data_IF_988660247684
#
_entry.id   IF_988660247684
#
_cell.length_a   1.000
_cell.length_b   1.000
_cell.length_c   1.000
_cell.angle_alpha   90.00
_cell.angle_beta   90.00
_cell.angle_gamma   90.00
#
_symmetry.space_group_name_H-M   'P 1'
#
loop_
_entity.id
_entity.type
_entity.pdbx_description
1 polymer ?
#
# COMPACT_ATOMS: atom_id res chain seq x y z
N UNK A 1 -60.41 12.56 12.57
CA UNK A 1 -60.22 12.58 10.84
C UNK A 1 -60.09 14.28 11.26
N UNK A 2 -59.44 15.22 10.60
CA UNK A 2 -59.06 16.47 10.86
C UNK A 2 -58.04 16.78 12.25
N UNK A 3 -56.86 16.68 11.82
CA UNK A 3 -56.07 17.98 12.43
C UNK A 3 -54.48 17.19 11.99
N UNK A 4 -53.90 17.57 11.46
CA UNK A 4 -52.70 18.15 10.66
C UNK A 4 -52.64 19.21 9.79
N UNK A 5 -52.70 20.30 9.49
CA UNK A 5 -52.03 20.90 8.83
C UNK A 5 -52.13 22.40 9.09
N UNK A 6 -51.45 22.99 10.19
CA UNK A 6 -51.21 24.44 10.62
C UNK A 6 -49.84 24.14 11.46
N UNK A 7 -48.49 23.96 10.68
CA UNK A 7 -47.21 24.39 11.00
C UNK A 7 -46.24 24.71 10.35
N UNK A 8 -46.60 24.99 9.34
CA UNK A 8 -45.76 25.28 7.61
C UNK A 8 -45.29 26.62 6.83
N UNK A 9 -46.00 27.65 7.84
CA UNK A 9 -46.22 29.00 7.16
C UNK A 9 -45.47 29.74 7.98
N UNK A 10 -44.80 29.66 9.32
CA UNK A 10 -44.65 30.87 10.40
C UNK A 10 -42.63 31.06 10.16
N UNK A 11 -41.81 30.27 9.56
CA UNK A 11 -41.14 30.32 9.61
C UNK A 11 -40.27 30.98 8.38
N UNK A 12 -40.97 30.96 6.89
CA UNK A 12 -40.49 31.58 5.97
C UNK A 12 -40.95 33.43 5.84
N UNK A 13 -41.58 33.72 6.41
CA UNK A 13 -42.09 35.11 6.82
C UNK A 13 -40.76 36.06 7.54
N UNK A 14 -39.86 35.79 8.56
CA UNK A 14 -39.01 35.99 9.60
C UNK A 14 -37.62 36.04 8.55
N UNK A 15 -37.41 35.28 7.88
CA UNK A 15 -35.72 35.21 7.10
C UNK A 15 -35.95 36.53 5.70
N UNK A 16 -36.94 37.12 5.24
CA UNK A 16 -37.24 37.72 4.41
C UNK A 16 -36.54 39.53 4.83
N UNK A 17 -37.15 39.83 6.30
CA UNK A 17 -36.82 40.77 7.01
C UNK A 17 -35.34 41.14 7.36
N UNK A 18 -34.89 40.02 7.49
CA UNK A 18 -33.45 40.14 8.08
C UNK A 18 -32.46 40.87 7.24
N UNK A 19 -32.63 40.26 5.85
CA UNK A 19 -31.63 40.53 4.69
C UNK A 19 -32.10 42.43 4.34
N UNK A 20 -32.84 42.76 4.81
CA UNK A 20 -33.57 44.56 4.78
C UNK A 20 -32.64 45.45 5.29
N UNK A 21 -32.22 45.06 6.59
CA UNK A 21 -31.67 46.40 7.31
C UNK A 21 -29.85 45.84 7.79
N UNK A 22 -29.34 45.74 6.43
CA UNK A 22 -27.67 45.43 6.53
C UNK A 22 -27.26 47.21 6.14
N UNK A 23 -26.97 47.67 7.20
CA UNK A 23 -25.98 48.86 6.86
C UNK A 23 -24.78 49.02 5.75
N UNK A 24 -24.78 48.74 4.58
CA UNK A 24 -23.52 49.27 3.74
C UNK A 24 -22.87 49.83 4.09
N UNK A 25 -21.06 49.38 4.65
CA UNK A 25 -20.18 50.02 4.68
C UNK A 25 -19.52 50.18 3.51
N UNK A 26 -19.21 51.77 3.90
CA UNK A 26 -18.79 52.61 2.07
C UNK A 26 -17.38 52.12 1.82
N UNK A 27 -17.15 51.68 0.62
CA UNK A 27 -15.92 51.05 0.58
C UNK A 27 -14.38 52.06 0.13
N UNK A 28 -13.79 52.18 1.58
CA UNK A 28 -12.91 52.62 1.12
C UNK A 28 -11.87 52.58 0.57
N UNK A 29 -11.31 53.32 -1.04
CA UNK A 29 -10.24 52.82 -1.79
C UNK A 29 -9.24 52.34 -1.51
N UNK A 30 -8.82 50.89 -1.97
CA UNK A 30 -7.28 50.35 -1.43
C UNK A 30 -6.19 51.62 -1.51
N UNK A 31 -5.24 51.68 -1.25
CA UNK A 31 -3.81 52.61 -1.77
C UNK A 31 -3.02 51.27 -2.75
N UNK A 32 -3.53 52.25 -3.72
CA UNK A 32 -2.46 51.68 -5.01
C UNK A 32 -0.72 51.69 -4.39
N UNK A 33 -0.29 50.43 -4.71
CA UNK A 33 1.14 49.87 -4.23
C UNK A 33 2.29 51.22 -5.44
N UNK A 34 3.08 51.84 -4.69
CA UNK A 34 3.89 52.99 -5.24
C UNK A 34 5.34 51.62 -5.66
N UNK A 35 5.45 52.23 -7.15
CA UNK A 35 6.68 51.72 -7.31
C UNK A 35 7.91 50.99 -6.49
N UNK A 36 8.14 49.93 -6.08
CA UNK A 36 9.77 49.37 -5.29
C UNK A 36 9.97 48.98 -6.17
N UNK A 37 10.82 49.92 -6.97
CA UNK A 37 12.27 49.49 -7.76
C UNK A 37 12.98 47.96 -6.92
N UNK A 38 13.33 47.02 -8.01
CA UNK A 38 14.32 46.50 -8.31
C UNK A 38 15.12 45.74 -7.27
N UNK A 39 14.69 44.91 -6.50
CA UNK A 39 15.91 43.49 -6.00
C UNK A 39 16.06 42.31 -6.11
N UNK A 40 16.63 42.30 -7.55
CA UNK A 40 16.79 40.83 -7.88
C UNK A 40 17.53 39.91 -6.67
N UNK A 41 16.64 39.24 -5.90
CA UNK A 41 16.54 37.88 -5.57
C UNK A 41 16.74 36.54 -6.60
N UNK A 42 17.83 36.11 -6.34
CA UNK A 42 17.74 35.00 -6.84
C UNK A 42 16.97 34.35 -6.97
N UNK A 43 15.84 33.80 -7.52
CA UNK A 43 15.21 32.94 -7.79
C UNK A 43 15.98 31.49 -7.21
N UNK A 44 15.86 31.08 -5.99
CA UNK A 44 16.30 29.80 -6.02
C UNK A 44 15.75 28.67 -7.05
N UNK A 45 16.44 28.32 -8.12
CA UNK A 45 16.22 27.22 -8.80
C UNK A 45 15.89 26.29 -8.07
N UNK A 46 14.96 25.91 -7.94
CA UNK A 46 14.31 24.81 -8.16
C UNK A 46 15.10 24.05 -8.06
N UNK A 47 15.65 23.23 -8.09
CA UNK A 47 16.79 21.90 -8.45
C UNK A 47 16.02 21.00 -8.49
N UNK A 48 15.23 21.23 -9.93
CA UNK A 48 14.10 20.10 -10.91
C UNK A 48 15.67 18.84 -10.34
N UNK A 49 15.39 17.93 -9.36
CA UNK A 49 15.91 16.89 -9.58
C UNK A 49 15.60 15.65 -10.49
N UNK A 50 16.65 16.12 -10.91
CA UNK A 50 16.76 14.97 -12.85
C UNK A 50 17.06 13.51 -11.91
N UNK A 51 15.85 13.91 -11.41
CA UNK A 51 15.62 11.99 -10.95
C UNK A 51 15.73 11.39 -12.07
N UNK A 52 16.87 10.04 -12.89
CA UNK A 52 17.07 9.25 -13.50
C UNK A 52 16.25 8.74 -14.10
N UNK A 53 15.61 8.68 -15.31
CA UNK A 53 13.59 8.91 -15.43
C UNK A 53 13.77 6.98 -15.42
N UNK A 54 14.86 6.59 -15.49
CA UNK A 54 14.97 5.08 -15.67
C UNK A 54 15.02 4.48 -14.41
N UNK A 55 15.20 5.20 -13.04
CA UNK A 55 15.27 4.35 -11.69
C UNK A 55 14.51 3.40 -11.49
N UNK A 56 14.66 2.74 -10.59
CA UNK A 56 13.82 1.62 -10.21
C UNK A 56 14.22 1.10 -8.51
N UNK A 57 12.75 1.50 -7.86
CA UNK A 57 13.53 1.80 -6.36
C UNK A 57 12.44 0.30 -5.82
N UNK A 58 12.67 0.00 -4.75
CA UNK A 58 12.28 -0.98 -4.02
C UNK A 58 12.62 -0.88 -2.80
N UNK A 59 11.83 -0.83 -2.21
CA UNK A 59 11.33 -1.24 -0.25
C UNK A 59 11.25 -3.15 -0.30
N UNK A 60 11.98 -3.73 1.15
CA UNK A 60 11.73 -4.85 0.80
C UNK A 60 11.49 -4.85 2.70
N UNK A 61 10.69 -5.47 3.04
CA UNK A 61 10.44 -5.98 4.46
C UNK A 61 10.29 -6.94 4.92
N UNK A 62 10.75 -7.87 5.64
CA UNK A 62 10.59 -8.96 6.66
C UNK A 62 10.08 -8.81 8.08
N UNK A 63 8.91 -9.32 8.22
CA UNK A 63 8.18 -9.41 9.72
C UNK A 63 8.51 -10.53 10.14
N UNK A 64 9.03 -11.39 11.09
CA UNK A 64 9.01 -12.46 11.25
C UNK A 64 8.73 -12.51 13.13
N UNK A 65 10.04 -11.63 13.88
CA UNK A 65 10.11 -11.72 15.15
C UNK A 65 8.94 -11.15 16.12
N UNK A 66 7.52 -11.61 15.65
CA UNK A 66 6.39 -11.20 16.35
C UNK A 66 6.12 -11.71 17.69
N UNK A 67 5.27 -10.53 18.76
CA UNK A 67 5.84 -10.29 19.84
C UNK A 67 4.55 -10.95 20.48
N UNK A 68 3.27 -10.86 19.90
CA UNK A 68 1.85 -11.49 20.28
C UNK A 68 1.62 -12.03 20.06
N UNK A 69 1.83 -12.76 18.76
CA UNK A 69 1.50 -14.11 18.15
C UNK A 69 2.59 -14.71 17.36
N UNK A 70 2.52 -16.16 17.04
CA UNK A 70 3.38 -16.92 16.96
C UNK A 70 4.52 -16.42 15.57
N UNK A 71 5.84 -16.49 16.18
CA UNK A 71 6.87 -16.18 15.23
C UNK A 71 6.91 -16.94 13.75
N UNK A 72 7.40 -16.13 12.69
CA UNK A 72 7.39 -16.79 11.35
C UNK A 72 9.23 -17.11 10.98
N UNK A 73 9.42 -18.42 10.61
CA UNK A 73 10.95 -18.54 10.54
C UNK A 73 11.11 -17.26 8.82
N UNK A 74 10.42 -17.72 7.83
CA UNK A 74 11.01 -17.27 6.25
C UNK A 74 11.26 -15.99 6.44
N UNK A 75 10.22 -14.92 6.66
CA UNK A 75 10.15 -13.57 5.51
C UNK A 75 11.54 -13.02 6.10
N UNK A 76 12.30 -13.27 7.15
CA UNK A 76 13.44 -12.31 6.95
C UNK A 76 14.31 -12.95 5.54
N UNK A 77 14.24 -13.90 5.64
CA UNK A 77 15.03 -14.79 4.26
C UNK A 77 13.89 -14.95 3.35
N UNK A 78 13.28 -14.73 3.02
CA UNK A 78 12.34 -14.60 1.97
C UNK A 78 12.48 -12.90 1.43
N UNK A 79 12.63 -12.16 2.78
CA UNK A 79 12.99 -10.57 1.82
C UNK A 79 14.21 -10.25 1.99
N UNK A 80 15.54 -10.79 2.53
CA UNK A 80 16.64 -11.27 1.56
C UNK A 80 17.13 -11.97 0.46
N UNK A 81 16.35 -12.99 0.52
CA UNK A 81 16.38 -13.51 -1.63
C UNK A 81 15.60 -12.79 -2.28
N UNK A 82 14.66 -11.94 -2.10
CA UNK A 82 14.18 -10.78 -3.09
C UNK A 82 14.75 -9.91 -2.95
N UNK A 83 15.03 -9.08 -2.00
CA UNK A 83 16.21 -7.45 -2.03
C UNK A 83 17.39 -7.67 -2.87
N UNK A 84 18.38 -9.11 -2.60
CA UNK A 84 19.19 -9.69 -3.57
C UNK A 84 18.84 -9.59 -5.10
N UNK A 85 17.79 -10.39 -5.35
CA UNK A 85 17.26 -10.43 -6.65
C UNK A 85 17.12 -8.89 -7.40
N UNK A 86 16.60 -8.45 -6.77
CA UNK A 86 16.24 -6.59 -7.03
C UNK A 86 17.14 -6.11 -7.35
N UNK A 87 18.70 -5.69 -6.16
CA UNK A 87 19.81 -5.26 -6.57
C UNK A 87 20.57 -5.65 -7.96
N UNK A 88 20.55 -7.07 -8.35
CA UNK A 88 21.05 -7.58 -9.39
C UNK A 88 20.46 -7.38 -10.80
N UNK A 89 19.16 -6.80 -10.78
CA UNK A 89 18.18 -6.26 -11.75
C UNK A 89 18.24 -5.18 -11.79
N UNK A 90 19.05 -4.02 -11.20
CA UNK A 90 19.63 -3.05 -11.17
C UNK A 90 18.37 -1.89 -10.21
N UNK A 91 17.54 -2.23 -9.35
CA UNK A 91 16.74 -1.66 -8.11
C UNK A 91 17.62 -0.96 -6.89
N UNK A 92 17.46 0.49 -6.72
CA UNK A 92 17.76 0.98 -5.51
C UNK A 92 17.01 -0.05 -4.54
N UNK A 93 17.60 -0.87 -3.64
CA UNK A 93 16.74 -1.17 -2.44
C UNK A 93 17.17 -1.20 -1.25
N UNK A 94 16.04 -0.44 -0.86
CA UNK A 94 15.96 -0.41 0.58
C UNK A 94 15.46 -1.93 1.44
N UNK A 95 16.36 -2.33 2.13
CA UNK A 95 15.51 -3.85 3.07
C UNK A 95 15.68 -3.17 4.51
N UNK A 96 14.59 -3.88 4.90
CA UNK A 96 14.06 -4.09 6.26
C UNK A 96 13.50 -4.96 6.99
N UNK A 97 14.14 -5.40 8.21
CA UNK A 97 13.42 -6.54 8.81
C UNK A 97 12.80 -6.31 10.20
N UNK A 98 11.89 -6.68 10.66
CA UNK A 98 11.44 -6.69 11.94
C UNK A 98 10.65 -5.38 12.50
N UNK A 99 10.10 -4.76 11.63
CA UNK A 99 9.36 -3.69 12.00
C UNK A 99 8.56 -3.88 12.54
N UNK A 100 8.09 -2.70 14.01
CA UNK A 100 6.92 -2.11 14.33
C UNK A 100 6.48 -1.22 13.96
N UNK A 101 5.14 -0.82 14.18
CA UNK A 101 4.65 0.03 13.62
C UNK A 101 4.73 1.38 13.20
N UNK A 102 5.37 2.43 13.97
CA UNK A 102 6.22 3.44 14.12
C UNK A 102 7.18 3.11 12.60
N UNK A 103 8.07 2.20 12.87
CA UNK A 103 9.42 1.81 12.18
C UNK A 103 8.66 1.58 10.99
N UNK A 104 7.36 1.04 10.51
CA UNK A 104 6.70 0.82 8.77
C UNK A 104 6.69 1.92 8.60
N UNK A 105 5.33 2.50 9.06
CA UNK A 105 5.44 3.76 8.72
C UNK A 105 6.57 4.95 8.12
N UNK A 106 7.59 5.03 8.93
CA UNK A 106 8.81 5.60 8.94
C UNK A 106 9.45 5.49 7.44
N UNK A 107 9.62 3.79 7.32
CA UNK A 107 10.11 3.27 6.32
C UNK A 107 9.37 3.59 4.99
N UNK A 108 8.44 3.62 5.07
CA UNK A 108 7.42 4.00 3.58
C UNK A 108 7.13 5.59 3.59
N UNK A 109 7.26 6.61 4.74
CA UNK A 109 7.99 7.76 4.23
C UNK A 109 8.74 8.14 3.73
N UNK A 110 10.03 7.70 4.26
CA UNK A 110 11.08 7.60 3.77
C UNK A 110 11.55 7.18 2.64
N UNK A 111 10.75 6.02 1.98
CA UNK A 111 10.40 5.42 0.48
C UNK A 111 9.63 6.52 -0.19
N UNK A 112 8.63 6.85 0.31
CA UNK A 112 7.82 7.92 -0.83
C UNK A 112 8.56 8.63 -1.62
N UNK A 113 9.61 9.36 -0.81
CA UNK A 113 10.63 10.49 -1.41
C UNK A 113 11.69 9.88 -1.94
N UNK A 114 11.82 8.80 -1.99
CA UNK A 114 12.91 7.67 -2.46
C UNK A 114 12.39 7.32 -4.05
N UNK A 115 11.26 7.18 -3.58
CA UNK A 115 10.27 6.95 -5.36
C UNK A 115 10.09 8.02 -6.00
N UNK A 116 9.97 9.24 -5.38
CA UNK A 116 9.52 10.32 -6.41
C UNK A 116 10.51 10.15 -7.69
N UNK A 117 9.39 10.54 -8.56
CA UNK A 117 10.04 10.19 -10.21
C UNK A 117 10.69 9.32 -10.90
N UNK A 118 10.93 7.87 -9.87
CA UNK A 118 11.13 6.72 -10.45
C UNK A 118 10.19 6.35 -11.14
N UNK A 119 10.90 5.25 -12.36
CA UNK A 119 10.41 4.78 -13.31
C UNK A 119 9.06 3.04 -12.70
N UNK A 120 9.64 2.61 -12.10
CA UNK A 120 9.42 1.78 -10.63
C UNK A 120 9.66 1.88 -9.36
N UNK A 121 8.20 2.36 -8.56
CA UNK A 121 8.33 1.99 -7.49
C UNK A 121 7.96 0.68 -7.11
N UNK A 122 8.63 -0.28 -5.95
CA UNK A 122 8.05 -1.62 -5.69
C UNK A 122 8.16 -1.46 -4.14
N UNK A 123 7.20 -2.34 -3.63
CA UNK A 123 7.60 -2.66 -2.04
C UNK A 123 7.04 -4.01 -2.12
N UNK A 124 7.95 -4.96 -1.73
CA UNK A 124 7.57 -6.21 -1.18
C UNK A 124 7.71 -6.29 0.34
N UNK A 125 6.62 -7.15 1.00
CA UNK A 125 6.33 -7.81 2.37
C UNK A 125 6.13 -8.79 2.48
N UNK A 126 6.90 -9.71 3.46
CA UNK A 126 6.61 -10.54 3.79
C UNK A 126 6.65 -11.23 5.42
N UNK A 127 5.32 -11.83 5.49
CA UNK A 127 5.01 -10.92 7.24
C UNK A 127 3.39 -12.01 7.32
N UNK A 128 3.04 -11.49 8.98
CA UNK A 128 1.17 -11.44 8.72
C UNK A 128 0.52 -10.78 8.14
N UNK A 129 -0.36 -10.72 7.42
CA UNK A 129 -1.46 -9.82 7.15
C UNK A 129 -2.62 -10.29 7.29
N UNK A 130 -4.06 -9.50 7.40
CA UNK A 130 -5.00 -10.23 7.80
C UNK A 130 -5.91 -9.10 6.46
N UNK A 131 -7.55 -9.78 6.33
CA UNK A 131 -8.34 -8.62 5.94
C UNK A 131 -9.40 -8.60 7.16
N UNK A 132 -9.87 -6.99 6.93
CA UNK A 132 -11.35 -6.58 7.98
C UNK A 132 -11.83 -5.58 7.06
N UNK A 133 -13.27 -6.27 7.09
CA UNK A 133 -14.18 -5.21 6.51
C UNK A 133 -13.55 -4.67 4.70
N UNK A 134 -13.34 -5.71 4.00
CA UNK A 134 -12.95 -5.55 2.55
C UNK A 134 -11.61 -4.80 2.59
N UNK A 135 -11.17 -4.20 3.63
CA UNK A 135 -9.69 -4.14 4.01
C UNK A 135 -8.61 -4.67 4.08
N UNK A 136 -7.07 -4.47 3.18
CA UNK A 136 -6.00 -5.59 3.80
C UNK A 136 -5.41 -4.57 4.83
N UNK A 137 -4.61 -5.43 5.93
CA UNK A 137 -3.61 -4.57 6.58
C UNK A 137 -2.66 -5.79 7.02
N UNK A 138 -1.28 -4.94 6.89
CA UNK A 138 0.26 -5.42 7.06
C UNK A 138 0.43 -5.62 8.46
N UNK A 139 0.82 -6.08 9.52
CA UNK A 139 0.98 -6.48 10.70
C UNK A 139 2.26 -6.36 11.10
N UNK A 140 2.68 -5.02 11.99
CA UNK A 140 4.08 -4.92 12.11
C UNK A 140 4.24 -5.95 13.18
N UNK A 141 5.53 -6.09 14.20
CA UNK A 141 6.04 -7.28 14.74
C UNK A 141 5.56 -7.29 15.93
N UNK A 142 5.26 -5.47 16.44
CA UNK A 142 5.07 -5.41 18.17
C UNK A 142 3.19 -5.00 18.13
N UNK A 143 2.37 -5.48 16.83
CA UNK A 143 0.82 -5.71 17.19
C UNK A 143 0.48 -6.33 18.22
N UNK A 144 -0.37 -5.83 18.69
CA UNK A 144 -1.07 -6.93 19.61
C UNK A 144 -2.63 -7.25 19.77
N UNK A 145 -2.92 -6.43 18.68
CA UNK A 145 -4.53 -6.60 18.02
C UNK A 145 -5.78 -7.13 19.24
N UNK A 146 -5.69 -6.66 20.43
CA UNK A 146 -6.61 -7.16 21.48
C UNK A 146 -8.18 -6.99 20.78
N UNK A 147 -8.39 -5.80 19.95
CA UNK A 147 -9.73 -5.59 19.48
C UNK A 147 -9.34 -5.51 18.06
N UNK A 148 -10.36 -5.75 17.17
CA UNK A 148 -10.71 -4.76 15.79
C UNK A 148 -10.31 -3.49 15.52
N UNK A 149 -10.94 -2.78 16.55
CA UNK A 149 -10.65 -1.37 16.54
C UNK A 149 -9.38 -1.04 16.58
N UNK A 150 -8.33 -1.87 16.88
CA UNK A 150 -7.17 -1.34 17.36
C UNK A 150 -6.08 -1.21 15.73
N UNK A 151 -6.77 -2.10 14.52
CA UNK A 151 -6.00 -2.05 13.54
C UNK A 151 -5.29 -0.69 13.00
N UNK A 152 -6.99 0.55 12.93
CA UNK A 152 -5.87 1.89 12.60
C UNK A 152 -4.81 2.43 13.47
N UNK A 153 -4.49 1.77 14.33
CA UNK A 153 -3.59 2.40 15.38
C UNK A 153 -1.83 1.34 15.09
N UNK A 154 -2.42 -0.19 15.11
CA UNK A 154 -1.35 -1.20 14.94
C UNK A 154 -0.53 -1.77 13.76
N UNK A 155 -1.36 -1.50 12.79
CA UNK A 155 -1.61 -1.85 11.25
C UNK A 155 -1.17 -1.54 10.09
N UNK A 156 -0.95 -1.63 9.51
CA UNK A 156 -0.58 -0.84 8.17
C UNK A 156 -1.80 -1.14 7.30
N UNK A 157 -2.79 -0.24 6.58
CA UNK A 157 -3.55 -0.64 5.59
C UNK A 157 -2.37 -1.01 3.97
N UNK A 158 -2.98 -1.57 2.99
CA UNK A 158 -2.67 -1.56 1.64
C UNK A 158 -2.77 -0.48 0.96
N UNK A 159 -3.89 0.12 1.15
CA UNK A 159 -3.90 1.07 0.47
C UNK A 159 -2.90 2.36 0.82
N UNK A 160 -2.26 2.35 1.74
CA UNK A 160 -1.73 3.71 2.56
C UNK A 160 -0.03 2.78 1.94
N UNK A 161 0.15 1.80 1.53
CA UNK A 161 1.26 1.60 1.01
C UNK A 161 1.08 1.65 -0.45
N UNK A 162 0.28 1.61 -1.16
CA UNK A 162 0.31 2.25 -2.81
C UNK A 162 -0.15 3.73 -2.62
N UNK A 163 -0.24 4.54 -1.66
CA UNK A 163 -0.65 5.85 -1.77
C UNK A 163 0.81 6.30 -1.47
N UNK A 164 2.09 5.97 -1.08
CA UNK A 164 3.22 6.28 -0.87
C UNK A 164 4.04 5.44 -2.04
N UNK A 165 3.59 4.92 -3.03
CA UNK A 165 3.84 4.84 -4.33
C UNK A 165 3.60 5.80 -5.57
N UNK A 166 2.79 6.87 -5.08
CA UNK A 166 2.18 7.51 -6.13
C UNK A 166 3.18 8.54 -7.10
N UNK A 167 4.31 8.64 -6.20
CA UNK A 167 5.57 9.45 -7.01
C UNK A 167 6.47 8.41 -7.94
N UNK A 168 5.70 7.52 -8.27
CA UNK A 168 6.31 6.44 -9.33
C UNK A 168 5.59 6.65 -10.41
N UNK A 169 6.46 6.56 -11.75
CA UNK A 169 6.10 7.10 -13.08
C UNK A 169 5.13 6.52 -13.98
N UNK A 170 5.71 5.40 -13.61
CA UNK A 170 4.97 4.18 -15.00
C UNK A 170 4.56 2.84 -14.05
N UNK A 171 5.66 2.09 -13.21
CA UNK A 171 4.79 0.82 -12.28
C UNK A 171 5.25 1.43 -11.37
N UNK A 172 3.82 1.19 -10.54
CA UNK A 172 3.65 0.87 -9.09
C UNK A 172 3.29 -0.02 -8.56
N UNK A 173 3.99 -1.51 -7.79
CA UNK A 173 3.88 -2.57 -7.13
C UNK A 173 3.62 -2.76 -5.96
N UNK A 174 3.23 -3.63 -5.60
CA UNK A 174 3.05 -4.22 -3.92
C UNK A 174 2.97 -5.43 -4.00
N UNK A 175 3.85 -6.33 -3.65
CA UNK A 175 4.04 -7.86 -3.59
C UNK A 175 3.80 -8.35 -2.18
N UNK A 176 3.12 -8.62 -2.07
CA UNK A 176 2.78 -9.52 -0.61
C UNK A 176 2.59 -10.79 -0.59
N UNK A 177 3.51 -11.32 0.16
CA UNK A 177 4.15 -12.87 0.52
C UNK A 177 3.34 -13.08 2.24
N UNK A 178 2.00 -12.86 2.81
CA UNK A 178 1.60 -12.54 3.85
C UNK A 178 0.38 -13.70 3.84
N UNK A 179 0.54 -14.50 4.82
CA UNK A 179 -0.39 -15.73 5.05
C UNK A 179 -1.97 -14.65 5.36
N UNK A 180 -2.93 -15.42 5.06
CA UNK A 180 -3.84 -14.59 5.38
C UNK A 180 -4.95 -15.56 6.37
N UNK A 181 -4.29 -16.01 7.28
CA UNK A 181 -4.80 -16.85 8.82
C UNK A 181 -4.80 -15.94 9.62
N UNK A 182 -5.34 -14.84 10.30
CA UNK A 182 -5.75 -14.03 11.49
C UNK A 182 -5.13 -14.98 12.36
N UNK A 183 -3.83 -14.80 12.77
CA UNK A 183 -3.24 -14.76 13.97
C UNK A 183 -4.00 -14.38 15.36
N UNK A 184 -4.81 -13.18 15.26
CA UNK A 184 -5.29 -12.72 16.19
C UNK A 184 -6.78 -12.73 16.49
N UNK A 185 -7.44 -13.83 15.79
CA UNK A 185 -8.97 -13.91 15.65
C UNK A 185 -9.26 -14.28 17.07
N UNK A 186 -8.45 -15.49 17.76
CA UNK A 186 -9.15 -15.53 18.90
C UNK A 186 -8.73 -14.67 20.22
N UNK A 187 -7.97 -14.20 19.65
CA UNK A 187 -8.33 -12.89 20.54
C UNK A 187 -9.41 -11.73 20.94
N UNK A 188 -9.49 -11.60 19.41
CA UNK A 188 -10.35 -10.32 18.78
C UNK A 188 -11.98 -11.26 19.16
N UNK A 189 -12.06 -11.89 18.68
CA UNK A 189 -13.73 -13.00 19.20
C UNK A 189 -13.39 -12.93 20.80
N UNK A 190 -12.29 -13.27 22.08
CA UNK A 190 -12.83 -13.01 23.13
C UNK A 190 -12.80 -12.08 23.77
N UNK A 191 -12.65 -10.69 22.94
CA UNK A 191 -12.58 -9.16 23.43
C UNK A 191 -13.80 -8.85 22.84
N UNK A 192 -15.01 -9.07 22.24
CA UNK A 192 -16.59 -9.09 21.78
C UNK A 192 -16.25 -8.12 20.07
N UNK A 193 -15.25 -8.51 19.67
CA UNK A 193 -15.35 -8.77 18.29
C UNK A 193 -16.46 -9.33 17.30
N UNK A 194 -17.24 -8.90 17.04
CA UNK A 194 -18.31 -9.77 16.10
C UNK A 194 -17.56 -10.80 14.87
N UNK A 195 -17.59 -12.10 15.27
CA UNK A 195 -16.90 -12.55 14.50
C UNK A 195 -16.83 -12.91 12.55
N UNK A 196 -17.97 -11.84 12.42
CA UNK A 196 -18.53 -11.67 11.00
C UNK A 196 -17.66 -10.35 10.42
N UNK A 197 -16.99 -9.89 10.76
CA UNK A 197 -16.62 -8.95 10.30
C UNK A 197 -14.79 -8.97 9.50
N UNK A 198 -14.13 -10.80 10.37
CA UNK A 198 -12.95 -10.96 10.02
C UNK A 198 -12.98 -12.10 8.72
N UNK A 199 -12.59 -11.75 8.30
CA UNK A 199 -12.87 -13.33 7.19
C UNK A 199 -11.55 -13.65 6.99
N UNK A 200 -11.52 -14.82 6.32
CA UNK A 200 -10.17 -15.74 6.11
C UNK A 200 -9.58 -14.79 4.59
N UNK A 201 -8.23 -14.87 4.38
CA UNK A 201 -7.77 -14.30 3.20
C UNK A 201 -7.86 -12.36 3.28
N UNK A 202 -6.93 -11.62 2.27
CA UNK A 202 -6.90 -10.39 1.81
C UNK A 202 -7.86 -10.45 0.58
N UNK A 203 -8.64 -8.96 0.95
CA UNK A 203 -9.87 -8.43 0.32
C UNK A 203 -8.96 -8.04 -1.55
N UNK A 204 -10.22 -8.09 -2.34
CA UNK A 204 -9.87 -7.41 -3.50
C UNK A 204 -9.49 -5.87 -3.57
N UNK A 205 -8.72 -5.50 -3.99
CA UNK A 205 -8.20 -3.91 -4.48
C UNK A 205 -8.78 -3.85 -5.58
N UNK A 206 -8.91 -2.47 -5.68
CA UNK A 206 -9.32 -1.37 -7.15
C UNK A 206 -7.91 -1.17 -7.56
N UNK A 207 -7.22 -1.11 -7.92
CA UNK A 207 -5.72 -0.64 -8.19
C UNK A 207 -6.17 0.38 -9.49
N UNK A 208 -5.43 1.61 -9.52
CA UNK A 208 -5.40 2.81 -10.59
C UNK A 208 -4.75 2.41 -11.35
N UNK A 209 -4.81 2.90 -12.23
CA UNK A 209 -3.61 2.56 -13.57
C UNK A 209 -2.44 2.51 -13.41
N UNK A 210 -1.63 1.99 -13.77
CA UNK A 210 -0.07 1.96 -13.40
C UNK A 210 0.11 1.18 -11.97
N UNK A 211 -0.83 0.61 -11.50
CA UNK A 211 -0.52 0.14 -10.19
C UNK A 211 -1.33 -1.90 -10.22
N UNK A 212 -0.12 -2.20 -9.47
CA UNK A 212 -0.32 -4.19 -9.51
C UNK A 212 0.30 -3.96 -8.38
N UNK A 213 -1.13 -4.94 -7.33
CA UNK A 213 -0.77 -5.65 -6.35
C UNK A 213 -0.53 -7.28 -6.91
N UNK A 214 0.36 -8.23 -6.40
CA UNK A 214 0.35 -9.24 -6.39
C UNK A 214 0.60 -9.93 -5.22
N UNK A 215 -0.42 -10.59 -4.88
CA UNK A 215 -0.50 -11.59 -3.87
C UNK A 215 -0.04 -12.99 -3.70
N UNK A 216 0.57 -13.62 -2.61
CA UNK A 216 1.52 -14.71 -2.84
C UNK A 216 0.09 -16.27 -2.72
N UNK A 217 -0.75 -15.40 -2.49
CA UNK A 217 -2.24 -16.56 -2.12
C UNK A 217 -3.81 -15.99 -2.34
N UNK A 218 -4.57 -16.48 -3.23
CA UNK A 218 -5.69 -15.99 -3.76
C UNK A 218 -6.75 -15.72 -2.27
N UNK A 219 -7.68 -15.48 -2.07
CA UNK A 219 -8.91 -14.92 -1.17
C UNK A 219 -8.97 -16.23 -0.32
N UNK A 220 -9.49 -16.84 1.03
CA UNK A 220 -9.24 -17.72 1.55
C UNK A 220 -8.72 -18.83 1.65
N UNK A 221 -7.53 -18.35 0.56
CA UNK A 221 -6.11 -19.58 0.67
C UNK A 221 -4.94 -19.23 1.48
N UNK A 222 -4.06 -20.24 2.33
CA UNK A 222 -3.18 -20.18 3.15
C UNK A 222 -1.57 -19.86 2.36
N UNK A 223 -1.52 -18.58 2.38
CA UNK A 223 0.19 -18.90 2.11
C UNK A 223 1.21 -19.39 2.72
N UNK A 224 1.68 -20.95 2.38
CA UNK A 224 2.64 -21.54 3.14
C UNK A 224 4.19 -20.94 3.52
N UNK A 225 4.25 -21.04 4.38
CA UNK A 225 5.65 -20.81 4.91
C UNK A 225 7.40 -21.81 4.03
N UNK A 226 6.65 -23.00 3.86
CA UNK A 226 7.24 -24.48 3.19
C UNK A 226 7.94 -24.97 3.78
N UNK A 227 8.67 -25.94 3.39
CA UNK A 227 9.89 -26.87 4.31
C UNK A 227 11.13 -26.09 4.21
N UNK A 228 11.49 -25.00 3.21
CA UNK A 228 12.53 -24.31 3.14
C UNK A 228 13.12 -23.45 4.00
N UNK A 229 14.04 -22.93 3.70
CA UNK A 229 14.13 -21.63 4.43
C UNK A 229 13.82 -20.72 3.49
N UNK A 230 12.92 -20.61 2.52
CA UNK A 230 12.11 -19.81 1.87
C UNK A 230 10.61 -20.24 1.31
N UNK A 231 9.53 -19.20 1.55
CA UNK A 231 8.04 -19.56 1.02
C UNK A 231 8.60 -20.23 -0.22
N UNK A 232 7.24 -20.74 -0.53
CA UNK A 232 7.28 -20.93 -2.50
C UNK A 232 6.72 -20.00 -3.16
N UNK A 233 6.35 -18.81 -2.58
CA UNK A 233 6.23 -17.89 -3.32
C UNK A 233 7.52 -16.87 -3.41
N UNK A 234 8.34 -16.53 -2.81
CA UNK A 234 9.50 -15.86 -2.85
C UNK A 234 10.51 -16.70 -3.67
N UNK A 235 10.51 -18.21 -3.54
CA UNK A 235 11.42 -19.26 -4.43
C UNK A 235 11.11 -18.99 -5.86
N UNK A 236 9.73 -18.93 -6.38
CA UNK A 236 8.67 -18.38 -7.46
C UNK A 236 9.46 -17.35 -8.17
N UNK A 237 8.97 -16.42 -7.27
CA UNK A 237 9.20 -14.96 -7.55
C UNK A 237 10.55 -14.54 -7.56
N UNK A 238 11.95 -15.04 -6.83
CA UNK A 238 13.32 -14.62 -7.37
C UNK A 238 13.37 -15.08 -8.35
N UNK A 239 13.03 -17.11 -8.65
CA UNK A 239 13.79 -17.53 -10.07
C UNK A 239 13.05 -16.42 -11.30
N UNK A 240 11.68 -16.24 -11.07
CA UNK A 240 11.29 -15.90 -12.58
C UNK A 240 11.67 -14.25 -12.67
N UNK A 241 12.31 -13.46 -11.99
CA UNK A 241 12.64 -12.19 -12.08
C UNK A 241 13.58 -12.01 -12.85
N UNK A 242 15.18 -13.16 -12.54
CA UNK A 242 16.24 -13.16 -13.49
C UNK A 242 16.23 -13.45 -14.75
N UNK A 243 14.93 -14.04 -14.96
CA UNK A 243 14.49 -14.67 -16.59
C UNK A 243 14.70 -13.52 -17.17
N UNK A 244 15.48 -14.09 -18.72
CA UNK A 244 15.43 -12.80 -19.20
C UNK A 244 14.22 -12.67 -20.23
N UNK A 245 13.83 -11.73 -20.42
CA UNK A 245 13.13 -11.37 -21.66
C UNK A 245 11.52 -11.83 -21.53
N UNK A 246 11.27 -11.89 -19.76
CA UNK A 246 9.78 -12.44 -19.30
C UNK A 246 8.96 -11.13 -18.98
N UNK A 247 8.52 -10.70 -20.18
CA UNK A 247 7.10 -9.80 -19.70
C UNK A 247 6.62 -10.08 -18.67
N UNK A 248 5.95 -8.85 -17.85
CA UNK A 248 5.52 -8.53 -16.66
C UNK A 248 4.16 -9.91 -16.36
N UNK A 249 3.22 -9.36 -16.88
CA UNK A 249 1.75 -10.36 -17.30
C UNK A 249 2.39 -12.20 -17.24
N UNK A 250 3.43 -12.16 -17.94
CA UNK A 250 4.15 -13.96 -18.47
C UNK A 250 5.05 -14.01 -17.02
N UNK A 251 5.15 -12.67 -16.72
CA UNK A 251 6.37 -13.59 -15.29
C UNK A 251 5.03 -13.83 -13.66
N UNK A 252 3.55 -13.44 -13.92
CA UNK A 252 2.99 -13.12 -12.60
C UNK A 252 2.34 -15.17 -13.42
N UNK A 253 2.07 -14.73 -14.46
CA UNK A 253 1.48 -16.66 -14.88
C UNK A 253 3.00 -17.59 -14.56
N UNK A 254 4.01 -17.04 -14.80
CA UNK A 254 5.05 -18.15 -14.48
C UNK A 254 4.90 -18.56 -12.92
N UNK A 255 5.03 -17.20 -12.18
CA UNK A 255 5.05 -17.29 -10.66
C UNK A 255 3.90 -18.20 -10.24
N UNK A 256 2.47 -17.96 -10.10
CA UNK A 256 1.64 -18.56 -9.99
C UNK A 256 1.39 -20.27 -10.58
N UNK A 257 2.32 -20.57 -11.87
CA UNK A 257 2.22 -22.19 -12.13
C UNK A 257 3.27 -22.82 -11.46
N UNK A 258 4.13 -21.86 -10.90
CA UNK A 258 5.33 -22.52 -9.98
C UNK A 258 4.76 -23.19 -8.57
N UNK A 259 4.27 -22.15 -8.18
CA UNK A 259 3.74 -21.74 -7.06
C UNK A 259 2.41 -23.29 -6.87
N UNK A 260 1.98 -23.09 -7.78
CA UNK A 260 0.54 -24.20 -7.90
C UNK A 260 1.18 -26.03 -7.56
N UNK A 261 2.23 -25.76 -8.82
CA UNK A 261 3.16 -26.80 -9.15
C UNK A 261 3.72 -27.67 -7.80
N UNK A 262 4.51 -26.76 -6.83
CA UNK A 262 5.84 -26.66 -5.46
C UNK A 262 4.25 -27.15 -4.58
N UNK A 263 3.50 -26.48 -4.13
CA UNK A 263 2.23 -26.50 -3.55
C UNK A 263 1.12 -27.68 -3.39
N UNK A 264 1.37 -28.48 -4.24
CA UNK A 264 0.31 -29.84 -5.32
C UNK A 264 -1.16 -28.91 -4.60
N UNK A 265 -1.57 -27.94 -5.91
CA UNK A 265 -2.34 -26.40 -5.83
C UNK A 265 -2.86 -26.31 -4.33
N UNK A 266 -1.96 -26.43 -2.93
CA UNK A 266 -2.64 -25.71 -2.01
C UNK A 266 -2.59 -24.02 -2.32
N UNK A 267 -1.98 -23.46 -2.54
CA UNK A 267 -1.23 -21.85 -3.00
C UNK A 267 -1.61 -21.60 -4.17
N UNK A 268 -2.33 -20.49 -4.35
CA UNK A 268 -2.67 -20.20 -5.86
C UNK A 268 -1.95 -18.66 -5.42
N UNK A 269 -1.54 -18.23 -5.68
CA UNK A 269 -0.83 -16.68 -6.19
C UNK A 269 -1.77 -15.81 -7.05
N UNK A 270 -2.16 -14.30 -6.84
CA UNK A 270 -3.83 -14.01 -7.21
C UNK A 270 -2.71 -11.97 -7.59
N UNK A 271 -3.23 -11.53 -8.82
CA UNK A 271 -3.10 -10.32 -9.30
C UNK A 271 -4.14 -9.41 -9.50
N UNK A 272 -4.23 -8.32 -8.77
CA UNK A 272 -4.96 -7.34 -8.93
C UNK A 272 -4.10 -6.18 -9.81
N UNK A 273 -4.50 -5.47 -10.82
CA UNK A 273 -3.84 -4.30 -11.53
C UNK A 273 -4.24 -4.21 -12.60
N UNK A 274 -4.08 -2.50 -13.01
CA UNK A 274 -3.95 -1.99 -14.51
C UNK A 274 -2.75 -1.88 -15.08
N UNK A 275 -1.80 -2.81 -15.46
CA UNK A 275 -0.53 -3.10 -15.97
C UNK A 275 -0.97 -1.68 -17.34
N UNK A 276 0.11 -0.79 -17.45
CA UNK A 276 0.21 0.07 -18.82
C UNK A 276 0.17 -0.47 -20.17
N UNK A 277 -0.15 0.11 -20.79
CA UNK A 277 -0.33 -0.86 -22.85
C UNK A 277 1.34 -1.06 -23.03
N UNK A 278 2.70 -0.61 -22.35
CA UNK A 278 3.71 -0.52 -22.39
C UNK A 278 4.53 -2.77 -21.49
N UNK A 279 5.70 -2.60 -23.08
CA UNK A 279 5.94 -3.95 -21.90
C UNK A 279 6.62 -3.52 -20.76
N UNK A 280 6.94 -4.05 -19.57
CA UNK A 280 7.38 -4.42 -18.41
C UNK A 280 8.38 -5.78 -18.28
N UNK A 281 9.65 -5.31 -17.94
CA UNK A 281 10.78 -6.65 -18.10
C UNK A 281 11.27 -6.25 -16.35
N UNK A 282 11.26 -7.23 -15.50
CA UNK A 282 12.71 -7.31 -14.74
C UNK A 282 13.84 -7.23 -15.07
N UNK A 283 14.05 -8.57 -15.70
CA UNK A 283 15.53 -8.16 -16.89
C UNK A 283 14.84 -8.55 -18.65
N UNK A 284 15.11 -7.27 -19.26
CA UNK A 284 14.68 -7.05 -20.08
C UNK A 284 15.31 -8.05 -20.91
N UNK A 285 14.97 -8.42 -22.59
CA UNK A 285 15.58 -8.91 -23.06
C UNK A 285 16.92 -8.30 -24.11
N UNK A 286 17.82 -9.10 -24.23
CA UNK A 286 19.38 -8.80 -24.79
C UNK A 286 19.10 -8.17 -26.53
#
# INVERSE_FOLDING_TARGET
>A
MLEFVFFGFFFLSILIFIMAYWPKKPMTRAPQPSAVSDLSRPRNAVRAVQGNSTARRALVIGNGAYTSVERLKNPANDASAVAGALTRLGFDVVEKHDLGVLQMQRALRDFEDKAEGAEWALVYYAGHGLEQNGRNWLIPVDAALTRATDLPDEAIPVERVLDRLSGGRKLRMVILDACRTNPFLARMVMNGAATRAVTHGLAAIDPTHGEVVFYAARDGSVAADGPGSNSPFATALVKHMEEEGVELGRFFRKVTSRVLKTTKNKQEPFVYGRIPDEDFYFKPPK
#
